data_IF_091948233548
#
_entry.id   IF_091948233548
#
_cell.length_a   1.000
_cell.length_b   1.000
_cell.length_c   1.000
_cell.angle_alpha   90.00
_cell.angle_beta   90.00
_cell.angle_gamma   90.00
#
_symmetry.space_group_name_H-M   'P 1'
#
loop_
_entity.id
_entity.type
_entity.pdbx_description
1 polymer ?
#
# COMPACT_ATOMS: atom_id res chain seq x y z
N UNK A 1 -4.57 11.03 -5.99
CA UNK A 1 -5.92 11.60 -5.28
C UNK A 1 -6.86 10.33 -4.94
N UNK A 2 -7.22 9.77 -5.88
CA UNK A 2 -8.02 8.83 -5.35
C UNK A 2 -7.42 7.56 -4.40
N UNK A 3 -6.43 7.05 -4.14
CA UNK A 3 -5.50 6.17 -2.97
C UNK A 3 -6.21 7.33 -1.64
N UNK A 4 -5.21 8.34 -1.62
CA UNK A 4 -5.56 9.01 -0.76
C UNK A 4 -7.14 9.58 -0.28
N UNK A 5 -8.24 9.44 -1.04
CA UNK A 5 -9.48 9.75 -1.05
C UNK A 5 -9.58 8.56 0.51
N UNK A 6 -9.51 6.99 -0.14
CA UNK A 6 -9.60 5.53 0.41
C UNK A 6 -9.35 6.09 1.75
N UNK A 7 -8.01 6.27 1.76
CA UNK A 7 -6.80 6.42 3.65
C UNK A 7 -8.05 8.04 4.32
N UNK A 8 -8.14 8.64 3.77
CA UNK A 8 -9.36 10.05 4.47
C UNK A 8 -10.53 9.57 5.17
N UNK A 9 -11.33 8.52 4.24
CA UNK A 9 -12.34 8.30 4.60
C UNK A 9 -12.65 6.82 5.29
N UNK A 10 -11.70 5.91 5.26
CA UNK A 10 -11.44 5.39 6.12
C UNK A 10 -11.00 5.92 7.72
N UNK A 11 -10.32 6.87 7.74
CA UNK A 11 -9.97 8.00 9.02
C UNK A 11 -11.33 8.51 9.38
N UNK A 12 -11.67 8.64 8.34
CA UNK A 12 -13.49 9.56 9.01
C UNK A 12 -14.53 8.59 10.14
N UNK A 13 -14.33 7.09 10.03
CA UNK A 13 -14.85 6.15 11.27
C UNK A 13 -14.37 6.68 12.05
N UNK A 14 -13.71 6.88 12.93
CA UNK A 14 -13.22 7.58 14.39
C UNK A 14 -14.38 8.47 14.75
N UNK A 15 -15.59 9.19 13.51
CA UNK A 15 -16.45 9.96 14.26
C UNK A 15 -18.00 9.63 14.45
N UNK A 16 -17.72 8.35 13.89
CA UNK A 16 -19.37 7.66 13.55
C UNK A 16 -18.56 6.18 14.80
N UNK A 17 -17.50 5.83 15.36
CA UNK A 17 -17.19 4.70 15.56
C UNK A 17 -17.17 5.04 17.06
N UNK A 18 -18.08 4.96 18.63
CA UNK A 18 -17.37 5.10 19.60
C UNK A 18 -16.72 4.09 20.46
N UNK A 19 -16.06 3.24 19.65
CA UNK A 19 -15.23 2.24 20.08
C UNK A 19 -14.56 1.49 19.29
N UNK A 20 -12.60 1.25 19.99
CA UNK A 20 -12.17 0.86 19.42
C UNK A 20 -13.00 -0.64 18.35
N UNK A 21 -11.99 -0.66 17.45
CA UNK A 21 -12.26 -1.73 16.22
C UNK A 21 -11.59 -3.07 17.28
N UNK A 22 -12.84 -4.07 16.95
CA UNK A 22 -12.96 -5.12 17.71
C UNK A 22 -11.53 -6.05 17.11
N UNK A 23 -11.06 -6.96 17.61
CA UNK A 23 -9.48 -8.16 16.87
C UNK A 23 -9.77 -9.03 15.93
N UNK A 24 -11.45 -9.12 15.79
CA UNK A 24 -12.16 -10.03 14.64
C UNK A 24 -12.18 -8.86 13.44
N UNK A 25 -12.70 -7.46 13.79
CA UNK A 25 -12.86 -7.02 12.26
C UNK A 25 -11.62 -6.25 12.22
N UNK A 26 -10.78 -5.86 12.94
CA UNK A 26 -9.18 -5.39 12.83
C UNK A 26 -8.59 -6.37 11.82
N UNK A 27 -8.05 -7.60 11.88
CA UNK A 27 -7.48 -9.07 11.30
C UNK A 27 -8.51 -9.00 10.28
N UNK A 28 -9.67 -9.14 9.69
CA UNK A 28 -10.61 -9.04 8.14
C UNK A 28 -10.41 -7.76 7.93
N UNK A 29 -10.10 -6.41 8.44
CA UNK A 29 -9.79 -5.47 7.66
C UNK A 29 -7.61 -5.72 6.83
N UNK A 30 -7.34 -5.99 7.90
CA UNK A 30 -6.20 -6.11 7.36
C UNK A 30 -5.76 -7.77 6.43
N UNK A 31 -6.63 -8.73 6.62
CA UNK A 31 -6.61 -9.31 5.48
C UNK A 31 -7.03 -8.88 4.12
N UNK A 32 -8.24 -8.59 4.14
CA UNK A 32 -8.50 -7.69 2.84
C UNK A 32 -7.88 -6.74 2.34
N UNK A 33 -6.82 -5.66 3.14
CA UNK A 33 -6.18 -4.62 2.61
C UNK A 33 -4.99 -5.93 1.80
N UNK A 34 -4.35 -6.87 2.50
CA UNK A 34 -3.42 -7.43 2.36
C UNK A 34 -3.67 -8.32 0.65
N UNK A 35 -4.90 -9.00 1.06
CA UNK A 35 -5.45 -9.60 -0.08
C UNK A 35 -5.44 -8.70 -1.64
N UNK A 36 -5.83 -7.35 -1.27
CA UNK A 36 -5.88 -5.97 -2.66
C UNK A 36 -5.07 -6.52 -2.87
N UNK A 37 -3.94 -5.70 -2.08
CA UNK A 37 -2.42 -5.26 -1.96
C UNK A 37 -1.15 -6.44 -3.29
N UNK A 38 -1.74 -7.47 -2.90
CA UNK A 38 -1.03 -8.78 -3.07
C UNK A 38 -1.47 -8.98 -4.76
N UNK A 39 -2.52 -9.18 -4.87
CA UNK A 39 -3.04 -8.93 -6.26
C UNK A 39 -2.79 -7.69 -7.12
N UNK A 40 -3.13 -6.06 -7.06
CA UNK A 40 -2.64 -5.39 -7.63
C UNK A 40 -1.16 -5.66 -8.14
N UNK A 41 -0.18 -6.10 -6.54
CA UNK A 41 1.26 -6.02 -6.88
C UNK A 41 1.88 -7.37 -8.30
N UNK A 42 0.46 -8.07 -8.47
CA UNK A 42 0.61 -9.01 -9.53
C UNK A 42 0.27 -8.55 -10.66
N UNK A 43 -0.91 -8.35 -11.29
CA UNK A 43 -1.87 -8.39 -12.13
C UNK A 43 -1.51 -6.78 -12.82
N UNK A 44 -1.83 -5.62 -12.04
CA UNK A 44 -1.53 -4.31 -12.09
C UNK A 44 0.04 -3.50 -12.38
N UNK A 45 1.51 -4.77 -11.95
CA UNK A 45 2.47 -4.06 -11.85
C UNK A 45 3.47 -5.10 -12.26
N UNK A 46 3.44 -6.68 -11.49
CA UNK A 46 4.19 -7.31 -12.37
C UNK A 46 4.04 -8.08 -14.01
N UNK A 47 2.88 -8.08 -13.71
CA UNK A 47 2.75 -8.86 -15.13
C UNK A 47 2.98 -7.64 -16.58
N UNK A 48 2.56 -6.72 -16.42
CA UNK A 48 2.85 -5.79 -17.34
C UNK A 48 4.45 -5.17 -17.19
N UNK A 49 4.83 -5.45 -16.61
CA UNK A 49 6.19 -5.39 -16.74
C UNK A 49 7.27 -6.34 -17.23
N UNK A 50 6.45 -7.44 -16.88
CA UNK A 50 7.44 -8.57 -17.54
C UNK A 50 6.52 -8.90 -19.30
N UNK A 51 5.22 -8.26 -19.67
CA UNK A 51 5.24 -7.80 -21.06
C UNK A 51 5.79 -7.01 -21.44
N UNK A 52 6.18 -5.72 -20.92
CA UNK A 52 6.61 -4.83 -21.69
C UNK A 52 8.42 -5.07 -22.07
N UNK A 53 8.96 -6.37 -21.21
CA UNK A 53 10.02 -6.75 -21.25
C UNK A 53 10.06 -8.28 -22.65
N UNK A 54 9.05 -8.41 -23.42
CA UNK A 54 9.05 -9.66 -23.82
C UNK A 54 9.81 -9.51 -24.79
N UNK A 55 10.46 -8.20 -25.38
CA UNK A 55 11.69 -8.53 -26.40
C UNK A 55 13.05 -9.07 -26.30
N UNK A 56 13.24 -9.15 -24.82
CA UNK A 56 14.15 -9.76 -24.44
C UNK A 56 14.42 -11.22 -24.37
N UNK A 57 13.25 -12.12 -24.61
CA UNK A 57 13.07 -13.24 -24.75
C UNK A 57 13.06 -13.81 -23.30
N UNK A 58 14.03 -14.93 -23.68
CA UNK A 58 13.90 -15.75 -21.97
C UNK A 58 14.14 -15.14 -21.49
N UNK A 59 14.92 -13.69 -21.54
CA UNK A 59 15.11 -12.40 -20.67
C UNK A 59 14.23 -11.53 -19.94
N UNK A 60 13.21 -12.06 -20.17
CA UNK A 60 12.11 -11.08 -20.08
C UNK A 60 11.57 -10.68 -18.64
N UNK A 61 11.46 -11.89 -17.55
CA UNK A 61 11.72 -11.87 -16.15
C UNK A 61 13.00 -10.37 -15.48
N UNK A 62 13.94 -10.36 -16.27
CA UNK A 62 15.16 -9.90 -15.33
C UNK A 62 15.03 -8.34 -15.05
N UNK A 63 14.30 -7.50 -16.08
CA UNK A 63 13.79 -6.25 -15.30
C UNK A 63 12.63 -5.95 -13.77
N UNK A 64 11.55 -7.31 -14.04
CA UNK A 64 10.90 -7.70 -13.05
C UNK A 64 11.81 -8.05 -11.97
N UNK A 65 12.64 -8.93 -12.19
CA UNK A 65 13.39 -9.55 -11.02
C UNK A 65 14.30 -8.39 -10.20
N UNK A 66 15.01 -7.52 -10.84
CA UNK A 66 15.51 -6.81 -10.25
C UNK A 66 15.06 -5.49 -9.90
N UNK A 67 14.34 -4.61 -10.17
CA UNK A 67 12.98 -4.21 -9.94
C UNK A 67 12.25 -4.60 -8.60
N UNK A 68 11.79 -5.51 -8.63
CA UNK A 68 10.92 -6.40 -7.72
C UNK A 68 12.46 -6.18 -6.19
N UNK A 69 13.55 -6.72 -6.37
CA UNK A 69 13.83 -6.92 -5.19
C UNK A 69 14.56 -5.12 -4.94
N UNK A 70 14.93 -4.56 -5.65
CA UNK A 70 15.33 -2.82 -5.54
C UNK A 70 14.01 -2.22 -4.32
N UNK A 71 12.49 -2.76 -5.00
CA UNK A 71 11.61 -2.37 -4.41
C UNK A 71 11.57 -2.70 -2.47
N UNK A 72 11.80 -4.18 -2.28
CA UNK A 72 12.13 -5.25 -0.78
C UNK A 72 12.91 -4.22 -0.44
N UNK A 73 14.32 -4.19 -0.80
CA UNK A 73 15.65 -3.84 -0.44
C UNK A 73 15.52 -1.98 -0.13
N UNK A 74 14.17 -1.59 -0.67
CA UNK A 74 14.39 -0.32 -0.76
C UNK A 74 13.68 -0.03 0.62
N UNK A 75 12.12 -0.81 1.27
CA UNK A 75 11.35 -1.02 2.62
C UNK A 75 12.62 -1.11 3.72
N UNK A 76 12.78 -2.09 3.16
CA UNK A 76 14.30 -2.67 4.33
C UNK A 76 14.62 -1.83 4.51
N UNK A 77 15.29 -0.70 4.00
CA UNK A 77 15.92 0.11 4.35
C UNK A 77 15.38 1.65 5.00
N UNK A 78 14.60 1.59 4.82
CA UNK A 78 13.10 2.80 4.96
C UNK A 78 12.95 1.97 6.78
N UNK A 79 12.83 0.78 7.00
CA UNK A 79 12.02 0.66 8.05
C UNK A 79 13.56 0.34 9.22
N UNK A 80 15.02 0.20 8.64
CA UNK A 80 16.02 0.29 9.33
C UNK A 80 16.67 1.93 10.07
N UNK A 81 16.18 2.65 8.94
CA UNK A 81 16.36 4.35 9.03
C UNK A 81 15.07 5.44 10.03
N UNK A 82 13.86 4.79 9.68
CA UNK A 82 13.39 5.89 10.15
C UNK A 82 12.55 5.07 11.51
N UNK A 83 12.48 5.55 12.79
CA UNK A 83 11.64 5.50 13.95
C UNK A 83 10.01 4.95 13.68
N UNK A 84 9.88 3.79 13.85
CA UNK A 84 8.25 3.45 13.48
C UNK A 84 7.79 2.42 14.65
N UNK A 85 6.49 2.45 14.46
CA UNK A 85 5.93 1.29 15.32
C UNK A 85 4.53 0.68 15.01
N UNK A 86 4.59 -0.54 14.49
CA UNK A 86 3.66 -1.12 14.16
C UNK A 86 2.32 -1.33 15.10
N UNK A 87 1.09 -1.18 14.79
CA UNK A 87 -0.01 -1.45 15.32
C UNK A 87 -0.37 -2.47 16.12
N UNK A 88 -0.26 -2.53 17.51
CA UNK A 88 -0.40 -3.84 18.01
C UNK A 88 1.13 -4.08 19.03
N UNK A 89 1.33 -3.28 18.53
CA UNK A 89 3.48 -3.74 19.02
C UNK A 89 3.61 -3.18 20.34
N UNK A 90 4.64 -3.47 20.95
CA UNK A 90 5.18 -2.74 21.96
C UNK A 90 6.77 -1.81 21.81
N UNK A 91 7.31 -2.81 20.62
CA UNK A 91 8.44 -2.91 20.25
C UNK A 91 8.47 -1.58 18.87
N UNK A 92 9.23 -0.74 19.47
CA UNK A 92 9.52 0.12 18.12
C UNK A 92 10.78 -0.40 17.26
N UNK A 93 10.95 -0.09 15.59
CA UNK A 93 11.61 0.12 15.32
C UNK A 93 12.53 1.01 14.32
N UNK A 94 13.41 0.69 13.95
CA UNK A 94 14.21 1.35 13.71
C UNK A 94 14.86 2.36 14.37
N UNK A 95 15.75 3.58 14.61
CA UNK A 95 16.85 3.88 15.17
C UNK A 95 15.96 4.37 16.57
N UNK A 96 16.63 4.56 18.06
CA UNK A 96 16.25 4.96 18.83
C UNK A 96 15.40 6.62 18.51
N UNK A 97 14.58 6.65 19.36
CA UNK A 97 13.65 8.19 19.06
C UNK A 97 13.10 8.41 20.21
N UNK A 98 13.08 9.91 20.14
CA UNK A 98 12.16 10.32 21.68
C UNK A 98 10.66 10.44 21.01
N UNK A 99 10.23 10.26 19.65
CA UNK A 99 8.88 10.40 19.40
C UNK A 99 7.60 9.66 20.19
N UNK A 100 6.53 10.36 20.15
CA UNK A 100 5.65 10.05 20.94
C UNK A 100 4.87 8.55 20.24
N UNK A 101 4.07 7.40 21.05
CA UNK A 101 3.72 6.04 20.38
C UNK A 101 3.06 6.88 18.84
N UNK A 102 2.06 7.69 18.97
CA UNK A 102 1.03 7.93 17.75
C UNK A 102 1.99 8.30 16.63
N UNK A 103 2.75 9.03 16.68
CA UNK A 103 3.55 9.75 15.91
C UNK A 103 4.44 8.42 15.03
N UNK A 104 5.09 7.30 15.69
CA UNK A 104 5.63 6.33 15.36
C UNK A 104 4.79 5.62 14.63
N UNK A 105 3.23 5.40 15.15
CA UNK A 105 2.39 4.41 14.45
C UNK A 105 1.88 4.87 13.05
N UNK A 106 1.69 6.46 12.93
CA UNK A 106 1.80 7.37 11.72
C UNK A 106 2.83 7.12 11.00
N UNK A 107 3.98 7.21 11.34
CA UNK A 107 4.76 6.98 10.69
C UNK A 107 5.06 5.24 9.71
N UNK A 108 4.90 4.51 10.36
CA UNK A 108 4.55 3.27 10.07
C UNK A 108 3.76 3.18 8.79
N UNK A 109 2.84 3.40 8.96
CA UNK A 109 1.84 3.80 7.70
C UNK A 109 2.20 4.45 6.61
N UNK A 110 2.58 5.81 7.18
CA UNK A 110 3.49 6.67 6.39
C UNK A 110 3.94 6.16 5.23
N UNK A 111 5.44 5.37 5.85
CA UNK A 111 6.59 4.67 4.76
C UNK A 111 5.82 3.59 3.99
N UNK A 112 4.63 2.75 4.15
CA UNK A 112 3.95 2.01 3.03
C UNK A 112 3.25 2.41 2.06
N UNK A 113 2.70 3.97 2.56
CA UNK A 113 2.20 4.29 1.30
C UNK A 113 2.84 5.63 0.61
N UNK A 114 4.08 5.24 0.52
CA UNK A 114 5.32 5.69 -0.37
C UNK A 114 5.42 5.13 -1.52
N UNK A 115 5.60 3.91 -1.76
CA UNK A 115 5.19 2.46 -2.72
C UNK A 115 3.85 2.69 -3.91
N UNK A 116 2.66 3.12 -3.00
CA UNK A 116 1.40 2.93 -3.44
C UNK A 116 1.26 4.25 -4.02
N UNK A 117 1.63 4.97 -3.42
CA UNK A 117 2.00 6.53 -4.07
C UNK A 117 2.63 6.49 -5.62
N UNK A 118 3.71 6.12 -5.93
CA UNK A 118 4.82 5.74 -6.60
C UNK A 118 3.99 4.66 -7.83
N UNK A 119 3.60 3.74 -7.22
CA UNK A 119 3.38 3.16 -7.96
C UNK A 119 2.16 3.26 -9.19
N UNK A 120 1.27 4.24 -8.44
CA UNK A 120 0.22 5.30 -9.30
C UNK A 120 0.36 6.38 -9.88
N UNK A 121 1.35 6.80 -9.82
CA UNK A 121 2.25 7.72 -10.70
C UNK A 121 3.30 6.97 -11.84
N UNK A 122 3.76 6.22 -11.53
CA UNK A 122 4.18 4.60 -12.62
C UNK A 122 3.57 4.52 -13.80
N UNK A 123 2.20 3.99 -13.33
CA UNK A 123 0.73 3.56 -14.15
C UNK A 123 0.70 4.68 -14.93
N UNK A 124 0.30 6.33 -14.40
CA UNK A 124 -0.48 7.24 -15.32
C UNK A 124 1.38 7.79 -15.86
N UNK A 125 2.37 7.93 -15.53
CA UNK A 125 3.06 7.82 -16.67
C UNK A 125 2.93 7.09 -17.55
N UNK A 126 3.47 5.88 -17.56
CA UNK A 126 3.23 4.92 -18.43
C UNK A 126 2.38 5.35 -19.92
N UNK A 127 0.87 5.44 -19.24
CA UNK A 127 -0.20 6.24 -19.85
C UNK A 127 0.25 7.02 -20.90
N UNK A 128 0.11 8.04 -19.99
CA UNK A 128 0.77 9.31 -20.60
C UNK A 128 1.41 9.35 -21.75
N UNK A 129 2.96 8.20 -21.58
CA UNK A 129 3.98 8.70 -22.80
C UNK A 129 3.04 7.69 -23.75
N UNK A 130 1.32 7.04 -23.69
CA UNK A 130 1.25 6.08 -24.93
C UNK A 130 1.80 4.84 -24.84
N UNK A 131 1.94 4.25 -23.85
CA UNK A 131 2.61 2.77 -23.65
C UNK A 131 1.39 1.97 -24.19
N UNK A 132 1.99 0.83 -25.10
CA UNK A 132 0.46 -0.33 -25.31
C UNK A 132 0.27 -1.06 -24.18
N UNK A 133 0.79 -1.34 -23.01
CA UNK A 133 0.32 -2.41 -22.43
C UNK A 133 -0.10 -1.71 -21.50
N UNK A 134 -0.43 0.08 -20.90
CA UNK A 134 -0.61 0.79 -19.77
C UNK A 134 -2.27 1.39 -20.85
N UNK A 135 -3.24 1.03 -19.94
CA UNK A 135 -4.65 1.79 -20.43
C UNK A 135 -4.93 2.60 -19.45
N UNK A 136 -6.04 3.80 -19.78
CA UNK A 136 -6.54 4.55 -18.64
C UNK A 136 -7.16 3.72 -17.76
N UNK A 137 -7.67 2.64 -18.66
CA UNK A 137 -8.80 1.82 -17.18
C UNK A 137 -7.75 1.03 -16.69
N UNK A 138 -6.39 0.68 -16.80
CA UNK A 138 -5.80 -0.34 -15.64
C UNK A 138 -5.17 0.59 -14.79
N UNK A 139 -4.90 2.16 -15.05
CA UNK A 139 -4.13 3.22 -14.63
C UNK A 139 -5.55 3.18 -13.34
N UNK A 140 -6.16 3.20 -13.82
CA UNK A 140 -7.31 3.76 -13.09
C UNK A 140 -7.97 2.71 -11.89
N UNK A 141 -7.94 1.63 -12.48
CA UNK A 141 -8.31 0.18 -11.41
C UNK A 141 -6.95 0.03 -10.63
N UNK A 142 -6.23 0.08 -10.62
CA UNK A 142 -4.83 -0.12 -9.67
C UNK A 142 -4.91 1.46 -8.44
N UNK A 143 -5.52 2.80 -9.34
CA UNK A 143 -5.84 3.08 -8.52
C UNK A 143 -7.06 3.63 -7.30
N UNK A 144 -8.47 2.74 -8.07
CA UNK A 144 -9.21 2.24 -7.41
C UNK A 144 -9.35 0.77 -6.10
N UNK A 145 -8.20 -0.05 -6.48
CA UNK A 145 -7.88 -1.33 -5.99
C UNK A 145 -6.99 -0.24 -4.55
N UNK A 146 -6.14 0.29 -4.54
CA UNK A 146 -5.06 1.36 -3.40
C UNK A 146 -6.37 1.73 -2.66
N UNK A 147 -7.24 2.30 -3.48
CA UNK A 147 -8.07 2.84 -2.74
C UNK A 147 -9.14 2.66 -1.84
N UNK A 148 -9.50 1.67 -2.00
CA UNK A 148 -10.07 0.43 -1.95
C UNK A 148 -9.64 -0.38 -0.42
N UNK A 149 -8.28 -0.90 -0.63
CA UNK A 149 -7.40 -0.98 0.98
C UNK A 149 -7.03 -0.20 1.67
N UNK A 150 -6.86 0.86 0.90
CA UNK A 150 -6.39 2.00 2.03
C UNK A 150 -7.66 2.90 3.42
N UNK A 151 -8.69 2.33 3.16
CA UNK A 151 -9.77 2.90 3.53
C UNK A 151 -9.72 1.59 5.04
N UNK A 152 -9.61 0.73 4.79
CA UNK A 152 -9.15 -0.53 5.65
C UNK A 152 -8.16 0.87 6.43
N UNK A 153 -6.92 0.60 5.87
CA UNK A 153 -5.86 1.08 6.79
C UNK A 153 -6.08 2.39 7.60
N UNK A 154 -6.63 3.39 7.03
CA UNK A 154 -7.01 4.75 7.48
C UNK A 154 -8.18 4.48 8.82
N UNK A 155 -8.97 3.31 8.76
CA UNK A 155 -9.50 3.26 10.07
C UNK A 155 -8.72 2.83 11.27
N UNK A 156 -7.68 1.50 10.52
CA UNK A 156 -7.15 0.91 11.49
C UNK A 156 -5.86 2.08 12.35
N UNK A 157 -5.28 2.77 11.44
CA UNK A 157 -4.48 4.01 11.92
C UNK A 157 -5.63 4.87 13.27
N UNK A 158 -6.41 5.58 12.69
CA UNK A 158 -7.47 6.33 13.19
C UNK A 158 -7.95 5.85 14.43
N UNK A 159 -8.27 4.36 14.61
CA UNK A 159 -9.24 4.06 15.59
C UNK A 159 -8.37 3.80 17.12
N UNK A 160 -7.36 3.07 16.89
CA UNK A 160 -6.45 3.04 18.17
C UNK A 160 -6.03 4.10 18.68
N UNK A 161 -5.59 5.45 17.98
CA UNK A 161 -5.18 7.03 18.22
C UNK A 161 -6.37 6.99 19.31
N UNK A 162 -7.75 7.25 18.54
CA UNK A 162 -8.48 7.26 19.14
C UNK A 162 -8.71 7.15 20.45
N UNK A 163 -8.67 5.38 20.86
CA UNK A 163 -8.46 4.84 21.91
C UNK A 163 -7.14 4.72 23.24
N UNK A 164 -6.02 5.25 22.73
CA UNK A 164 -5.11 6.09 23.62
C UNK A 164 -5.35 7.66 24.15
N UNK A 165 -6.69 7.95 23.77
CA UNK A 165 -7.46 9.05 24.09
C UNK A 165 -7.17 10.32 23.33
N UNK A 166 -6.86 10.05 22.32
CA UNK A 166 -6.68 11.67 21.22
C UNK A 166 -8.23 12.35 21.09
N UNK A 167 -8.44 13.28 20.45
CA UNK A 167 -9.57 13.28 20.26
C UNK A 167 -9.83 13.59 18.95
N UNK A 168 -10.86 13.03 18.63
CA UNK A 168 -11.50 12.71 16.99
C UNK A 168 -10.87 13.55 15.93
N UNK A 169 -10.46 14.29 16.24
CA UNK A 169 -10.08 15.40 15.32
C UNK A 169 -8.74 15.37 15.31
N UNK A 170 -7.74 14.71 16.12
CA UNK A 170 -6.49 14.43 16.18
C UNK A 170 -6.60 13.27 15.40
N UNK A 171 -7.16 12.29 16.17
CA UNK A 171 -7.37 10.77 15.58
C UNK A 171 -7.18 11.05 13.68
N UNK A 172 -8.46 11.61 13.35
CA UNK A 172 -8.46 11.57 11.92
C UNK A 172 -7.29 12.35 11.21
N UNK A 173 -6.90 13.17 11.57
CA UNK A 173 -5.67 13.81 10.94
C UNK A 173 -4.41 13.19 11.36
N UNK A 174 -4.87 12.58 11.79
CA UNK A 174 -3.25 11.46 12.09
C UNK A 174 -3.84 10.39 10.89
N UNK A 175 -4.66 9.87 10.56
CA UNK A 175 -4.85 8.92 9.36
C UNK A 175 -4.71 9.99 8.49
N UNK A 176 -5.42 10.96 8.41
CA UNK A 176 -5.34 11.65 6.67
C UNK A 176 -3.83 11.51 6.63
N UNK A 177 -2.88 12.21 7.58
CA UNK A 177 -1.44 12.69 7.40
C UNK A 177 -0.83 11.51 6.71
N UNK A 178 -0.77 10.15 7.37
CA UNK A 178 -0.12 9.01 6.56
C UNK A 178 -0.47 8.93 4.79
N UNK A 179 -2.06 9.41 4.53
CA UNK A 179 -1.90 8.87 2.97
C UNK A 179 -1.31 10.35 2.57
N UNK A 180 -1.60 11.28 2.81
CA UNK A 180 -0.69 12.81 2.45
C UNK A 180 0.07 12.43 1.59
N UNK A 181 1.90 11.07 1.39
CA UNK A 181 2.37 10.96 0.97
C UNK A 181 2.10 9.99 -0.46
N UNK A 182 0.46 9.38 -1.13
CA UNK A 182 0.01 9.23 -2.14
C UNK A 182 0.41 9.76 -2.84
N UNK A 183 -0.12 10.66 -3.24
CA UNK A 183 -0.69 11.98 -3.99
C UNK A 183 1.17 12.65 -4.26
N UNK A 184 1.55 12.92 -2.99
CA UNK A 184 3.07 13.60 -3.46
C UNK A 184 3.82 12.72 -4.06
N UNK A 185 4.17 11.33 -3.79
CA UNK A 185 4.60 10.34 -4.71
C UNK A 185 4.56 9.94 -5.98
N UNK A 186 2.98 10.25 -6.42
CA UNK A 186 2.53 10.16 -7.23
C UNK A 186 3.15 10.95 -8.37
N UNK A 187 2.48 12.57 -7.61
CA UNK A 187 3.26 13.76 -8.39
C UNK A 187 4.55 13.83 -8.76
N UNK A 188 5.31 13.13 -7.70
CA UNK A 188 6.96 13.67 -7.70
C UNK A 188 7.23 12.57 -8.66
N UNK A 189 6.66 11.49 -9.22
CA UNK A 189 6.72 10.30 -10.19
C UNK A 189 6.62 10.39 -11.63
N UNK A 190 5.54 11.43 -11.53
CA UNK A 190 5.15 11.98 -12.83
C UNK A 190 5.95 13.34 -13.03
N UNK A 191 6.44 13.81 -12.05
CA UNK A 191 7.05 15.18 -12.45
C UNK A 191 8.79 14.43 -12.65
N UNK A 192 9.12 13.26 -12.82
CA UNK A 192 10.71 12.16 -13.14
C UNK A 192 10.08 11.71 -14.06
N UNK A 193 9.19 11.67 -14.93
CA UNK A 193 8.52 10.48 -16.10
C UNK A 193 9.55 10.63 -17.42
N UNK A 194 10.76 11.11 -17.31
CA UNK A 194 11.81 11.30 -18.44
C UNK A 194 12.39 10.14 -17.73
N UNK A 195 13.06 9.97 -16.68
CA UNK A 195 13.13 8.77 -16.09
C UNK A 195 12.50 7.92 -15.93
N UNK A 196 11.66 8.22 -15.58
CA UNK A 196 10.89 6.03 -15.45
C UNK A 196 9.77 5.76 -16.59
N UNK A 197 9.89 6.31 -17.73
CA UNK A 197 9.34 5.69 -18.77
C UNK A 197 10.55 5.11 -19.43
N UNK A 198 11.63 5.54 -19.66
CA UNK A 198 12.49 4.28 -20.18
C UNK A 198 13.21 3.46 -19.47
N UNK A 199 12.90 3.50 -18.31
CA UNK A 199 12.88 2.55 -17.54
C UNK A 199 11.87 1.72 -16.42
N UNK A 200 10.28 1.88 -17.18
CA UNK A 200 9.26 1.65 -16.88
C UNK A 200 9.24 0.34 -16.23
N UNK A 201 9.66 -0.99 -17.00
CA UNK A 201 9.40 -2.16 -16.48
C UNK A 201 10.08 -2.45 -14.63
N UNK A 202 11.55 -1.74 -14.34
CA UNK A 202 11.94 -1.67 -13.60
C UNK A 202 10.87 -1.19 -12.11
N UNK A 203 10.27 0.09 -12.09
CA UNK A 203 9.95 0.85 -11.74
C UNK A 203 8.28 0.29 -11.16
N UNK A 204 8.10 -0.50 -12.22
CA UNK A 204 6.31 -1.19 -12.05
C UNK A 204 6.64 -2.07 -11.04
N UNK A 205 7.95 -3.29 -10.99
CA UNK A 205 8.29 -4.20 -10.62
C UNK A 205 8.76 -3.84 -9.08
N UNK A 206 9.26 -2.63 -9.32
CA UNK A 206 9.92 -2.02 -7.94
C UNK A 206 8.84 -1.09 -6.83
N UNK A 207 7.47 -0.90 -7.77
CA UNK A 207 6.85 -0.59 -6.65
C UNK A 207 5.34 -1.72 -6.32
N UNK A 208 5.78 -2.81 -7.03
CA UNK A 208 5.30 -4.33 -6.37
C UNK A 208 6.32 -5.26 -5.31
N UNK A 209 7.39 -5.00 -5.59
CA UNK A 209 8.71 -5.72 -4.48
C UNK A 209 7.73 -4.84 -3.17
N UNK A 210 8.33 -3.36 -3.23
CA UNK A 210 7.80 -2.66 -1.90
C UNK A 210 6.69 -2.64 -1.43
N UNK A 211 5.44 -3.12 -2.27
CA UNK A 211 3.90 -3.37 -1.76
C UNK A 211 4.02 -4.93 -1.30
N UNK A 212 4.87 -5.62 -2.14
CA UNK A 212 4.33 -7.19 -1.03
C UNK A 212 5.58 -7.48 0.03
N UNK A 213 7.07 -6.52 -0.25
CA UNK A 213 7.28 -6.54 1.51
C UNK A 213 6.43 -5.81 2.94
N UNK A 214 5.16 -4.78 2.24
CA UNK A 214 4.71 -4.58 3.23
C UNK A 214 3.23 -5.68 3.56
N UNK A 215 2.75 -6.18 2.61
CA UNK A 215 1.66 -7.66 2.84
C UNK A 215 2.73 -8.88 3.62
N UNK A 216 3.61 -9.13 3.60
CA UNK A 216 4.40 -10.06 4.37
C UNK A 216 5.39 -9.56 5.81
N UNK A 217 5.51 -8.27 5.39
CA UNK A 217 6.08 -7.56 7.12
C UNK A 217 5.22 -7.26 8.06
N UNK A 218 3.94 -6.51 7.68
CA UNK A 218 3.25 -5.73 8.19
C UNK A 218 1.90 -6.70 8.12
N UNK A 219 1.12 -6.79 7.10
CA UNK A 219 -0.60 -6.78 7.27
C UNK A 219 -0.75 -8.47 7.13
N UNK A 220 0.51 -9.22 7.11
CA UNK A 220 -0.15 -11.00 7.05
C UNK A 220 0.28 -11.26 8.76
N UNK A 221 1.68 -10.50 9.70
CA UNK A 221 1.15 -10.85 10.87
C UNK A 221 -0.16 -9.92 11.67
N UNK A 222 -0.25 -8.96 11.27
CA UNK A 222 -1.68 -8.50 11.89
C UNK A 222 -2.72 -9.11 11.56
N UNK A 223 -3.21 -9.23 10.42
CA UNK A 223 -4.56 -10.57 10.26
C UNK A 223 -4.32 -11.71 10.90
N UNK A 224 -3.12 -12.55 11.30
CA UNK A 224 -2.87 -13.64 11.55
C UNK A 224 -2.61 -13.27 13.58
N UNK A 225 -2.75 -12.22 14.31
CA UNK A 225 -2.37 -12.07 15.37
C UNK A 225 -3.65 -12.30 16.61
N UNK A 226 -3.31 -12.55 18.14
CA UNK A 226 -4.09 -13.32 18.48
C UNK A 226 -4.31 -14.85 18.77
N UNK A 227 -5.88 -14.97 18.93
CA UNK A 227 -6.35 -16.64 18.75
C UNK A 227 -6.65 -16.67 17.61
N UNK A 228 -6.09 -18.19 17.12
CA UNK A 228 -6.54 -18.62 16.00
C UNK A 228 -8.02 -18.63 15.06
N UNK A 229 -7.56 -18.00 14.58
CA UNK A 229 -8.85 -17.37 13.30
C UNK A 229 -8.97 -17.30 11.79
N UNK A 230 -9.52 -18.05 11.32
CA UNK A 230 -9.67 -18.02 9.78
C UNK A 230 -10.14 -16.74 8.65
N UNK A 231 -10.80 -15.63 9.86
CA UNK A 231 -11.15 -14.68 9.27
C UNK A 231 -10.30 -13.96 8.59
N UNK A 232 -8.85 -13.60 9.07
CA UNK A 232 -7.86 -12.90 8.23
C UNK A 232 -7.75 -13.47 6.90
N UNK A 233 -7.31 -14.97 6.75
CA UNK A 233 -7.17 -16.02 5.55
C UNK A 233 -8.41 -15.46 4.79
N UNK A 234 -9.89 -15.68 5.06
CA UNK A 234 -10.77 -15.90 4.46
C UNK A 234 -11.23 -14.22 3.55
N UNK A 235 -10.63 -13.40 4.52
CA UNK A 235 -11.15 -11.95 4.03
C UNK A 235 -9.65 -11.66 2.84
N UNK A 236 -8.31 -12.06 2.87
CA UNK A 236 -7.60 -12.00 2.31
C UNK A 236 -7.91 -12.96 1.00
N UNK A 237 -8.88 -13.66 0.98
CA UNK A 237 -8.93 -14.20 -0.31
C UNK A 237 -9.97 -13.18 -0.85
N UNK A 238 -11.08 -13.35 0.00
CA UNK A 238 -11.80 -11.91 -0.45
C UNK A 238 -11.12 -10.73 -1.61
N UNK A 239 -10.18 -9.88 -0.56
CA UNK A 239 -9.66 -9.30 -1.40
C UNK A 239 -8.89 -9.07 -2.38
N UNK A 240 -8.15 -10.50 -2.39
CA UNK A 240 -7.23 -10.96 -3.62
C UNK A 240 -8.33 -11.15 -4.71
N UNK A 241 -9.35 -11.64 -4.46
CA UNK A 241 -10.71 -11.82 -5.63
C UNK A 241 -11.38 -10.81 -6.30
N UNK A 242 -11.51 -9.61 -4.99
CA UNK A 242 -12.17 -8.81 -5.94
C UNK A 242 -11.21 -8.14 -6.79
N UNK A 243 -9.69 -7.73 -5.97
CA UNK A 243 -8.76 -7.02 -7.05
C UNK A 243 -8.77 -7.27 -8.50
N UNK A 244 -8.32 -8.97 -8.24
CA UNK A 244 -7.89 -9.88 -9.48
C UNK A 244 -8.95 -9.38 -10.62
N UNK A 245 -10.03 -9.26 -9.80
CA UNK A 245 -11.61 -9.77 -10.99
C UNK A 245 -12.16 -7.66 -11.64
N UNK A 246 -11.33 -7.26 -10.31
CA UNK A 246 -11.28 -5.63 -11.29
C UNK A 246 -10.25 -5.47 -12.55
N UNK A 247 -8.94 -6.03 -12.17
CA UNK A 247 -7.76 -6.08 -13.09
C UNK A 247 -8.29 -6.52 -14.96
N UNK A 248 -8.81 -7.86 -14.38
CA UNK A 248 -8.85 -8.69 -15.55
C UNK A 248 -10.39 -8.28 -16.30
N UNK A 249 -11.08 -7.78 -15.77
CA UNK A 249 -12.48 -7.06 -15.87
C UNK A 249 -12.75 -5.70 -16.60
N UNK A 250 -11.68 -5.24 -15.83
CA UNK A 250 -11.94 -3.60 -16.44
C UNK A 250 -10.45 -3.14 -16.82
N UNK A 251 -9.11 -3.67 -16.47
CA UNK A 251 -7.92 -2.99 -17.01
C UNK A 251 -7.68 -3.79 -18.43
#
# INVERSE_FOLDING_TARGET
MIPFLGTALGSACVFFMKKSLGDLVQRALAGFAAGVMAAASIWSLLIPAIEQSEGMGKLSFLPAFIGFWVGVLFLLLLDRLIPHLHVGSNQAEGPKSRLGRTTMMVLAVTLHNIPEGMAVGVMYAGFLAGNAQITAASALVLSLGIAIQNFPEGAIISMPLRAEGESKGKAFFGGVLSGVVEPVGAVLTLLAAQLVIPALPYFLSFAAGAMLYVVVEELIPEMSQGKHSNIGTIFFAVGFSVMMTLDVALG
#
